data_IF_298191774787
#
_entry.id   IF_298191774787
#
_cell.length_a   1.000
_cell.length_b   1.000
_cell.length_c   1.000
_cell.angle_alpha   90.00
_cell.angle_beta   90.00
_cell.angle_gamma   90.00
#
_symmetry.space_group_name_H-M   'P 1'
#
loop_
_entity.id
_entity.type
_entity.pdbx_description
1 polymer ?
#
# COMPACT_ATOMS: atom_id res chain seq x y z
N UNK A 1 -15.17 -0.24 -1.75
CA UNK A 1 -13.99 -1.09 -1.14
C UNK A 1 -12.78 -1.17 -1.61
N UNK A 2 -12.00 -1.25 0.10
CA UNK A 2 -10.91 -2.17 -0.24
C UNK A 2 -10.45 -3.32 0.09
N UNK A 3 -10.20 -4.78 -0.52
CA UNK A 3 -9.83 -6.09 0.45
C UNK A 3 -9.23 -5.94 1.46
N UNK A 4 -9.19 -6.48 2.57
CA UNK A 4 -8.69 -6.48 3.92
C UNK A 4 -6.77 -6.39 3.31
N UNK A 5 -6.63 -7.28 2.17
CA UNK A 5 -5.04 -7.45 1.79
C UNK A 5 -4.44 -6.07 1.04
N UNK A 6 -5.40 -5.38 0.49
CA UNK A 6 -5.30 -3.75 -0.20
C UNK A 6 -4.88 -2.93 1.06
N UNK A 7 -5.44 -3.19 1.90
CA UNK A 7 -5.47 -2.11 3.14
C UNK A 7 -4.26 -2.55 3.87
N UNK A 8 -3.78 -3.78 4.37
CA UNK A 8 -2.40 -4.11 4.38
C UNK A 8 -1.13 -4.06 3.64
N UNK A 9 -1.83 -4.12 2.61
CA UNK A 9 -0.79 -3.43 1.78
C UNK A 9 -0.40 -2.08 1.88
N UNK A 10 -1.21 -0.98 2.26
CA UNK A 10 -1.15 0.12 2.28
C UNK A 10 -0.55 0.22 3.37
N UNK A 11 -1.30 -0.33 4.33
CA UNK A 11 -0.67 0.24 5.78
C UNK A 11 0.92 -0.16 5.78
N UNK A 12 1.43 -0.90 5.33
CA UNK A 12 3.00 -1.53 5.07
C UNK A 12 3.91 -0.48 4.30
N UNK A 13 2.92 -0.01 3.14
CA UNK A 13 3.88 0.97 2.26
C UNK A 13 3.74 2.26 3.05
N UNK A 14 3.17 2.69 3.72
CA UNK A 14 3.11 3.49 5.09
C UNK A 14 3.72 3.54 5.96
N UNK A 15 4.19 3.11 6.22
CA UNK A 15 5.44 2.43 7.44
C UNK A 15 6.49 2.76 6.85
N UNK A 16 6.65 2.60 4.99
CA UNK A 16 8.10 2.97 4.52
C UNK A 16 8.26 1.19 4.40
N UNK A 17 8.11 -0.17 4.20
CA UNK A 17 8.37 -1.17 3.79
C UNK A 17 8.37 -1.10 2.42
N UNK A 18 8.95 -1.50 1.62
CA UNK A 18 9.18 -2.33 0.44
C UNK A 18 8.08 -3.22 -0.18
N UNK A 19 7.63 -3.19 -1.51
CA UNK A 19 6.71 -3.82 -2.28
C UNK A 19 7.06 -5.66 -2.21
N UNK A 20 8.81 -5.49 -2.02
CA UNK A 20 9.04 -6.83 -2.09
C UNK A 20 8.55 -7.35 -0.48
N UNK A 21 8.96 -6.43 0.56
CA UNK A 21 8.95 -7.03 1.79
C UNK A 21 7.53 -7.22 1.74
N UNK A 22 6.54 -6.33 1.26
CA UNK A 22 5.62 -6.60 2.18
C UNK A 22 4.88 -7.85 0.75
N UNK A 23 5.14 -8.55 0.03
CA UNK A 23 5.05 -9.40 -1.01
C UNK A 23 5.80 -10.84 -0.45
N UNK A 24 6.74 -10.76 0.58
CA UNK A 24 7.22 -11.73 1.40
C UNK A 24 6.51 -12.23 2.43
N UNK A 25 6.02 -10.80 3.17
CA UNK A 25 5.32 -11.05 4.81
C UNK A 25 3.51 -11.61 3.92
N UNK A 26 2.97 -11.24 2.50
CA UNK A 26 1.78 -11.78 2.85
C UNK A 26 2.26 -12.95 1.23
N UNK A 27 2.86 -13.52 1.68
CA UNK A 27 3.22 -14.53 0.43
C UNK A 27 3.07 -14.57 -0.87
N UNK A 28 2.87 -12.89 -1.61
CA UNK A 28 2.58 -13.00 -2.83
C UNK A 28 3.33 -12.36 -3.62
N UNK A 29 3.16 -12.62 -5.01
CA UNK A 29 4.14 -11.82 -5.78
C UNK A 29 4.35 -10.66 -5.80
N UNK A 30 5.46 -9.86 -5.64
CA UNK A 30 6.09 -8.41 -5.60
C UNK A 30 5.08 -7.84 -7.33
N UNK A 31 4.72 -8.62 -7.96
CA UNK A 31 3.93 -8.45 -9.27
C UNK A 31 2.57 -7.75 -8.76
N UNK A 32 1.96 -8.86 -8.34
CA UNK A 32 0.71 -8.62 -7.09
C UNK A 32 0.52 -7.53 -6.63
N UNK A 33 1.40 -7.56 -5.71
CA UNK A 33 1.45 -5.89 -5.34
C UNK A 33 1.61 -4.94 -5.61
N UNK A 34 2.57 -4.96 -6.05
CA UNK A 34 2.44 -3.83 -7.55
C UNK A 34 1.21 -3.32 -8.13
N UNK A 35 0.22 -4.73 -8.21
CA UNK A 35 -0.70 -4.37 -8.85
C UNK A 35 -2.10 -3.63 -8.20
N UNK A 36 -2.28 -4.30 -7.09
CA UNK A 36 -3.04 -3.82 -5.73
C UNK A 36 -2.33 -2.40 -5.34
N UNK A 37 -1.14 -1.58 -5.36
CA UNK A 37 -0.43 -0.51 -5.25
C UNK A 37 -1.19 0.20 -6.39
N UNK A 38 -1.32 0.02 -7.66
CA UNK A 38 -1.30 0.89 -8.32
C UNK A 38 -3.19 0.75 -8.72
N UNK A 39 -3.77 0.19 -8.19
CA UNK A 39 -5.31 0.22 -8.37
C UNK A 39 -5.68 0.76 -6.65
N UNK A 40 -5.09 0.54 -5.75
CA UNK A 40 -5.43 1.79 -4.22
C UNK A 40 -4.83 2.89 -4.67
N UNK A 41 -3.60 2.95 -5.00
CA UNK A 41 -3.29 4.54 -5.28
C UNK A 41 -4.46 5.29 -6.30
N UNK A 42 -5.22 4.37 -7.77
CA UNK A 42 -6.03 5.10 -8.45
C UNK A 42 -6.94 5.64 -7.51
N UNK A 43 -7.74 4.49 -6.64
CA UNK A 43 -9.06 4.37 -5.90
C UNK A 43 -8.76 5.90 -4.56
N UNK A 44 -7.47 5.84 -4.06
CA UNK A 44 -7.30 6.75 -3.58
C UNK A 44 -6.50 8.22 -4.08
N UNK A 45 -7.04 8.41 -5.61
CA UNK A 45 -6.32 9.72 -5.93
C UNK A 45 -4.81 9.89 -5.75
N UNK A 46 -3.65 8.95 -5.16
CA UNK A 46 -2.53 9.14 -4.63
C UNK A 46 -1.06 8.80 -6.05
N UNK A 47 -0.35 9.67 -6.21
CA UNK A 47 0.45 9.46 -7.50
C UNK A 47 1.99 9.04 -6.52
N UNK A 48 2.21 9.04 -5.56
CA UNK A 48 3.59 9.06 -5.27
C UNK A 48 3.51 8.52 -4.02
N UNK A 49 4.39 6.87 -3.31
CA UNK A 49 4.57 6.49 -2.10
C UNK A 49 4.64 7.91 -1.10
N UNK A 50 5.27 8.82 -0.97
CA UNK A 50 5.34 10.17 -0.95
C UNK A 50 3.98 10.87 -0.20
N UNK A 51 2.88 10.91 -1.06
CA UNK A 51 1.55 11.27 -1.00
C UNK A 51 0.68 9.54 -0.01
N UNK A 52 1.02 8.65 -0.35
CA UNK A 52 0.58 7.73 0.32
C UNK A 52 0.88 7.39 1.95
N UNK A 53 2.31 7.59 1.97
CA UNK A 53 2.93 7.84 3.85
C UNK A 53 2.22 9.07 4.13
N UNK A 54 1.89 10.71 3.38
CA UNK A 54 1.34 11.62 3.93
C UNK A 54 -0.11 11.49 4.18
N UNK A 55 -0.46 10.58 3.25
CA UNK A 55 -2.28 10.10 3.37
C UNK A 55 -2.60 9.18 4.50
N UNK A 56 -1.59 8.34 5.23
CA UNK A 56 -1.49 7.43 6.11
C UNK A 56 -1.26 8.46 7.48
N UNK A 57 0.12 9.17 7.53
CA UNK A 57 -0.04 10.29 8.63
C UNK A 57 -1.35 10.99 8.71
N UNK A 58 -1.77 11.52 7.94
CA UNK A 58 -2.72 12.42 7.24
C UNK A 58 -4.09 12.37 8.80
N UNK A 59 -4.41 10.43 7.60
CA UNK A 59 -5.74 9.62 8.43
C UNK A 59 -5.09 9.37 9.83
N UNK A 60 -4.31 9.01 10.54
CA UNK A 60 -3.51 9.02 11.93
C UNK A 60 -3.74 7.37 11.81
N UNK A 61 -3.32 6.45 10.69
CA UNK A 61 -3.34 4.87 10.39
C UNK A 61 -1.90 4.60 10.72
N UNK A 62 -1.00 5.61 11.83
CA UNK A 62 0.34 5.21 12.06
C UNK A 62 -0.27 5.49 13.87
#
# INVERSE_FOLDING_TARGET
>A
MLSEREFSVFERLAQGANVNDIAQQLALSSKTISTHKARLMQKMKLNSLADLVKYAMEHKLL
#
